data_IF_169244201510
#
_entry.id   IF_169244201510
#
_cell.length_a   1.000
_cell.length_b   1.000
_cell.length_c   1.000
_cell.angle_alpha   90.00
_cell.angle_beta   90.00
_cell.angle_gamma   90.00
#
_symmetry.space_group_name_H-M   'P 1'
#
loop_
_entity.id
_entity.type
_entity.pdbx_description
1 polymer ?
#
# COMPACT_ATOMS: atom_id res chain seq x y z
N UNK A 1 -21.82 11.95 22.06
CA UNK A 1 -20.78 12.36 21.30
C UNK A 1 -19.54 11.44 21.70
N UNK A 2 -19.50 10.65 22.36
CA UNK A 2 -18.41 9.56 22.09
C UNK A 2 -18.34 8.44 21.38
N UNK A 3 -19.54 8.05 21.08
CA UNK A 3 -19.63 7.04 19.69
C UNK A 3 -19.19 8.03 18.32
N UNK A 4 -19.66 9.48 17.96
CA UNK A 4 -19.57 9.64 17.14
C UNK A 4 -17.58 10.37 17.24
N UNK A 5 -16.66 10.31 18.08
CA UNK A 5 -15.35 10.03 18.00
C UNK A 5 -14.82 8.76 17.95
N UNK A 6 -15.47 7.72 18.48
CA UNK A 6 -14.44 6.51 17.85
C UNK A 6 -15.39 6.47 16.94
N UNK A 7 -16.01 6.66 15.91
CA UNK A 7 -16.08 6.35 14.55
C UNK A 7 -15.29 6.91 13.66
N UNK A 8 -15.08 8.12 13.64
CA UNK A 8 -14.26 9.10 12.94
C UNK A 8 -12.65 8.91 13.77
N UNK A 9 -12.68 8.17 14.65
CA UNK A 9 -10.91 7.49 14.71
C UNK A 9 -10.50 6.10 14.07
N UNK A 10 -11.46 5.24 13.92
CA UNK A 10 -11.76 4.05 13.73
C UNK A 10 -11.96 4.13 12.04
N UNK A 11 -12.59 4.92 11.44
CA UNK A 11 -11.95 5.56 9.85
C UNK A 11 -11.34 5.59 9.30
N UNK A 12 -10.65 7.04 9.82
CA UNK A 12 -9.30 7.48 10.10
C UNK A 12 -8.08 6.25 9.79
N UNK A 13 -7.69 5.85 10.90
CA UNK A 13 -7.21 5.00 11.34
C UNK A 13 -7.23 3.40 9.98
N UNK A 14 -8.16 2.99 9.76
CA UNK A 14 -8.69 2.19 8.90
C UNK A 14 -8.43 2.76 7.20
N UNK A 15 -8.52 4.22 7.30
CA UNK A 15 -8.41 4.86 5.51
C UNK A 15 -6.73 4.90 5.60
N UNK A 16 -5.73 5.24 6.50
CA UNK A 16 -4.42 5.50 6.51
C UNK A 16 -3.71 3.70 6.28
N UNK A 17 -4.33 2.59 6.87
CA UNK A 17 -3.80 1.60 6.64
C UNK A 17 -4.10 1.41 5.28
N UNK A 18 -5.16 1.08 4.93
CA UNK A 18 -5.75 0.59 3.85
C UNK A 18 -4.51 1.30 2.38
N UNK A 19 -4.93 3.24 2.74
CA UNK A 19 -3.74 3.74 1.96
C UNK A 19 -2.39 3.32 1.96
N UNK A 20 -1.76 2.98 2.88
CA UNK A 20 -0.14 2.34 3.58
C UNK A 20 -0.26 0.99 2.42
N UNK A 21 -0.96 0.14 2.55
CA UNK A 21 -1.22 -1.50 2.09
C UNK A 21 -1.10 -1.44 0.56
N UNK A 22 -1.72 0.03 0.15
CA UNK A 22 -2.21 0.31 -1.08
C UNK A 22 -0.97 0.82 -2.17
N UNK A 23 -0.32 1.58 -1.22
CA UNK A 23 0.95 1.88 -1.81
C UNK A 23 1.81 1.19 -1.84
N UNK A 24 2.16 0.24 -0.86
CA UNK A 24 3.70 -0.64 -0.86
C UNK A 24 2.29 -1.95 -1.68
N UNK A 25 1.53 -2.21 -2.03
CA UNK A 25 0.84 -2.88 -3.02
C UNK A 25 1.25 -2.32 -4.38
N UNK A 26 0.71 -1.22 -4.61
CA UNK A 26 1.61 -0.43 -5.85
C UNK A 26 3.10 -0.93 -6.25
N UNK A 27 3.85 -0.78 -5.30
CA UNK A 27 5.28 -1.21 -4.99
C UNK A 27 5.65 0.34 -5.58
N UNK A 28 5.85 1.09 -5.15
CA UNK A 28 7.32 1.85 -5.08
C UNK A 28 8.49 1.23 -5.45
N UNK A 29 9.09 0.56 -6.19
CA UNK A 29 10.56 -0.58 -5.96
C UNK A 29 11.33 1.11 -5.61
N UNK A 30 11.50 1.20 -4.43
CA UNK A 30 12.94 2.18 -3.86
C UNK A 30 14.09 1.26 -4.22
N UNK A 31 14.28 0.73 -5.69
CA UNK A 31 15.12 0.55 -6.20
C UNK A 31 16.85 1.67 -6.52
N UNK A 32 17.38 1.71 -5.31
CA UNK A 32 18.42 2.40 -5.35
C UNK A 32 19.67 2.05 -6.03
N UNK A 33 19.56 0.75 -5.97
CA UNK A 33 20.41 -0.12 -6.87
C UNK A 33 19.05 -1.45 -7.28
N UNK A 34 18.39 -0.94 -8.53
CA UNK A 34 17.62 -1.87 -9.27
C UNK A 34 18.77 -2.75 -10.09
N UNK A 35 18.98 -3.87 -9.52
CA UNK A 35 19.71 -5.30 -9.78
C UNK A 35 18.46 -5.70 -10.66
N UNK A 36 19.05 -6.07 -12.14
CA UNK A 36 17.67 -6.81 -13.21
C UNK A 36 16.61 -7.38 -12.85
N UNK A 37 16.29 -7.78 -11.82
CA UNK A 37 15.48 -9.07 -11.07
C UNK A 37 14.63 -8.51 -10.15
N UNK A 38 13.80 -7.49 -10.77
CA UNK A 38 12.55 -7.06 -9.93
C UNK A 38 11.52 -8.29 -11.14
N UNK A 39 10.53 -8.95 -9.83
CA UNK A 39 9.78 -9.79 -10.08
C UNK A 39 8.20 -9.26 -10.74
N UNK A 40 8.30 -8.07 -11.32
CA UNK A 40 7.47 -7.68 -11.70
C UNK A 40 7.36 -7.65 -13.52
N UNK A 41 8.10 -8.21 -14.04
CA UNK A 41 8.49 -8.57 -15.09
C UNK A 41 8.27 -10.45 -15.39
N UNK A 42 7.45 -11.11 -14.53
CA UNK A 42 7.39 -12.13 -15.37
C UNK A 42 5.67 -12.84 -15.14
N UNK A 43 5.30 -11.38 -15.57
CA UNK A 43 3.62 -12.18 -16.14
C UNK A 43 3.92 -12.22 -17.77
N UNK A 44 4.59 -13.45 -18.15
CA UNK A 44 4.27 -14.34 -19.53
C UNK A 44 3.56 -13.26 -20.50
N UNK A 45 4.94 -12.58 -21.32
CA UNK A 45 4.48 -12.93 -22.48
C UNK A 45 4.92 -14.60 -22.66
N UNK A 46 3.93 -15.28 -23.38
CA UNK A 46 3.04 -16.23 -24.20
C UNK A 46 2.00 -16.12 -24.36
#
# INVERSE_FOLDING_TARGET
MEIFATIVIALLASFIIYKNIKKSSKGSCNCGSCSSHCPKYNNNKE
#
